data_IF_163589013343
#
_entry.id   IF_163589013343
#
_cell.length_a   1.000
_cell.length_b   1.000
_cell.length_c   1.000
_cell.angle_alpha   90.00
_cell.angle_beta   90.00
_cell.angle_gamma   90.00
#
_symmetry.space_group_name_H-M   'P 1'
#
loop_
_entity.id
_entity.type
_entity.pdbx_description
1 polymer ?
#
# COMPACT_ATOMS: atom_id res chain seq x y z
N UNK A 1 -5.15 -17.02 -9.22
CA UNK A 1 -5.99 -16.26 -9.08
C UNK A 1 -4.82 -14.44 -9.65
N UNK A 2 -4.36 -14.60 -11.15
CA UNK A 2 -3.94 -13.28 -11.57
C UNK A 2 -4.99 -12.46 -11.39
N UNK A 3 -3.92 -11.30 -10.43
CA UNK A 3 -4.60 -10.06 -9.72
C UNK A 3 -5.14 -9.34 -11.36
N UNK A 4 -5.98 -8.86 -11.50
CA UNK A 4 -6.20 -7.72 -12.44
C UNK A 4 -5.13 -6.70 -12.39
N UNK A 5 -4.42 -5.93 -13.47
CA UNK A 5 -3.33 -5.11 -13.67
C UNK A 5 -3.79 -4.06 -12.82
N UNK A 6 -5.08 -3.59 -12.67
CA UNK A 6 -5.46 -2.26 -11.89
C UNK A 6 -5.18 -2.81 -9.70
N UNK A 7 -5.67 -4.15 -9.50
CA UNK A 7 -5.24 -4.66 -8.40
C UNK A 7 -3.87 -4.22 -8.05
N UNK A 8 -3.30 -4.92 -8.93
CA UNK A 8 -1.51 -4.98 -8.56
C UNK A 8 -0.53 -3.75 -8.56
N UNK A 9 -1.28 -2.42 -9.23
CA UNK A 9 -0.80 -1.07 -9.41
C UNK A 9 -1.20 -0.35 -8.14
N UNK A 10 -2.65 -0.62 -7.58
CA UNK A 10 -3.10 -0.53 -6.51
C UNK A 10 -2.46 -1.14 -4.89
N UNK A 11 -1.81 -2.14 -5.14
CA UNK A 11 -0.97 -3.01 -4.54
C UNK A 11 0.06 -2.36 -4.15
N UNK A 12 0.60 -1.89 -4.89
CA UNK A 12 2.17 -1.08 -5.20
C UNK A 12 2.10 0.30 -4.70
N UNK A 13 0.68 1.05 -5.29
CA UNK A 13 0.86 2.40 -4.31
C UNK A 13 0.02 2.04 -3.09
N UNK A 14 -0.45 1.55 -2.35
CA UNK A 14 -0.57 1.23 -0.83
C UNK A 14 0.57 1.19 -0.11
N UNK A 15 1.48 0.28 -0.63
CA UNK A 15 2.95 -0.45 -0.09
C UNK A 15 3.38 1.14 -0.01
N UNK A 16 3.76 1.87 -1.14
CA UNK A 16 5.03 2.81 -1.16
C UNK A 16 3.93 3.79 -0.64
N UNK A 17 3.01 4.25 -0.39
CA UNK A 17 2.50 5.57 0.31
C UNK A 17 2.41 5.07 1.69
N UNK A 18 2.16 4.22 2.35
CA UNK A 18 2.83 3.79 3.84
C UNK A 18 3.49 4.18 3.93
N UNK A 19 4.76 3.48 3.02
CA UNK A 19 6.06 3.62 3.25
C UNK A 19 6.69 4.84 3.36
N UNK A 20 6.23 5.91 3.26
CA UNK A 20 6.30 7.54 2.93
C UNK A 20 5.96 8.08 3.90
N UNK A 21 5.72 7.23 4.98
CA UNK A 21 5.56 7.46 6.82
C UNK A 21 7.22 7.38 7.65
N UNK A 22 7.21 8.70 8.12
CA UNK A 22 8.71 8.74 9.42
C UNK A 22 8.92 7.34 9.71
N UNK A 23 7.74 6.47 10.48
CA UNK A 23 8.24 5.63 11.15
C UNK A 23 8.99 4.20 10.10
N UNK A 24 8.51 4.54 8.51
CA UNK A 24 8.77 3.68 7.91
C UNK A 24 10.60 4.08 6.96
N UNK A 25 10.43 5.38 6.57
CA UNK A 25 11.56 6.06 5.62
C UNK A 25 12.83 6.33 6.83
N UNK A 26 12.28 7.20 8.19
CA UNK A 26 13.29 8.21 9.03
C UNK A 26 12.92 9.11 9.02
N UNK A 27 12.42 9.72 8.00
CA UNK A 27 11.62 11.37 7.71
C UNK A 27 10.49 10.82 7.12
N UNK A 28 9.19 11.93 7.16
CA UNK A 28 8.57 11.87 6.14
C UNK A 28 8.89 12.06 4.72
N UNK A 29 8.47 11.30 3.95
CA UNK A 29 8.87 11.53 2.57
C UNK A 29 7.55 11.95 1.62
N UNK A 30 6.28 12.94 2.36
CA UNK A 30 5.31 13.11 1.70
C UNK A 30 5.42 14.58 2.56
N UNK A 31 7.03 15.05 2.24
CA UNK A 31 6.83 16.64 3.08
C UNK A 31 6.11 17.59 2.76
N UNK A 32 5.83 17.96 1.66
CA UNK A 32 5.00 18.77 0.75
C UNK A 32 4.22 18.82 -0.14
N UNK A 33 3.21 19.56 -0.76
CA UNK A 33 2.28 18.94 -2.19
C UNK A 33 3.17 19.14 -3.29
N UNK A 34 4.20 19.19 -3.73
CA UNK A 34 5.53 18.97 -4.34
C UNK A 34 5.58 17.38 -4.58
N UNK A 35 5.58 16.97 -3.03
CA UNK A 35 5.62 15.50 -2.74
C UNK A 35 4.90 14.97 -3.16
N UNK A 36 3.87 14.76 -2.29
CA UNK A 36 2.35 14.25 -2.80
C UNK A 36 2.15 14.44 -4.78
N UNK A 37 2.32 15.52 -5.29
CA UNK A 37 2.29 15.23 -6.79
C UNK A 37 3.15 14.68 -7.54
N UNK A 38 4.61 14.55 -6.76
CA UNK A 38 5.51 13.33 -7.42
C UNK A 38 4.73 11.65 -7.22
N UNK A 39 4.13 11.86 -6.26
CA UNK A 39 3.54 10.80 -5.77
C UNK A 39 2.38 9.99 -6.66
N UNK A 40 1.50 10.97 -6.70
CA UNK A 40 0.40 11.10 -7.65
C UNK A 40 0.88 10.21 -9.12
N UNK A 41 1.55 11.10 -9.75
CA UNK A 41 1.95 11.36 -11.18
C UNK A 41 3.23 9.71 -11.42
N UNK A 42 3.59 9.54 -10.24
CA UNK A 42 4.60 7.81 -10.12
C UNK A 42 3.98 7.31 -10.04
N UNK A 43 2.27 7.13 -9.66
CA UNK A 43 1.67 5.92 -9.23
C UNK A 43 0.32 5.86 -10.51
N UNK A 44 0.41 7.24 -11.32
CA UNK A 44 -0.33 7.31 -12.37
C UNK A 44 -2.05 7.56 -12.06
N UNK A 45 -2.14 8.04 -10.68
CA UNK A 45 -3.29 8.31 -10.12
C UNK A 45 -4.01 9.25 -10.68
N UNK A 46 -5.57 8.39 -11.89
CA UNK A 46 -5.81 9.68 -12.92
C UNK A 46 -6.58 10.73 -12.27
N UNK A 47 -7.36 11.34 -12.63
CA UNK A 47 -8.33 12.92 -12.27
C UNK A 47 -7.84 13.24 -11.33
N UNK A 48 -6.46 13.61 -11.53
CA UNK A 48 -6.04 14.61 -10.01
C UNK A 48 -5.38 16.05 -10.90
N UNK A 49 -6.19 16.94 -11.09
CA UNK A 49 -5.87 18.35 -11.34
C UNK A 49 -4.90 19.02 -10.46
N UNK A 50 -5.34 19.52 -9.32
CA UNK A 50 -5.11 20.28 -8.86
C UNK A 50 -4.87 19.50 -7.24
N UNK A 51 -3.42 19.82 -6.12
CA UNK A 51 -3.46 19.10 -5.12
C UNK A 51 -3.06 20.56 -3.86
N UNK A 52 -3.29 20.20 -3.06
CA UNK A 52 -3.48 21.46 -1.85
C UNK A 52 -2.68 20.92 -1.10
N UNK A 53 -2.99 21.83 0.00
CA UNK A 53 -2.63 21.18 1.66
C UNK A 53 -3.40 20.13 2.57
N UNK A 54 -3.99 20.84 2.08
CA UNK A 54 -5.41 19.88 2.64
C UNK A 54 -5.23 18.71 2.24
N UNK A 55 -5.38 18.22 0.67
CA UNK A 55 -5.09 17.06 0.32
C UNK A 55 -3.75 16.27 0.83
N UNK A 56 -2.45 17.11 1.17
CA UNK A 56 -1.42 16.46 1.88
C UNK A 56 -2.04 15.96 3.20
N UNK A 57 -2.62 16.45 3.73
CA UNK A 57 -3.17 15.97 5.10
C UNK A 57 -4.03 14.89 5.18
N UNK A 58 -4.75 14.74 4.00
CA UNK A 58 -5.85 13.70 3.97
C UNK A 58 -5.21 12.56 3.74
N UNK A 59 -4.30 12.78 2.61
CA UNK A 59 -2.94 11.37 2.59
C UNK A 59 -2.30 11.17 3.45
N UNK A 60 -1.92 11.80 4.69
CA UNK A 60 -0.92 11.43 5.37
C UNK A 60 -1.84 10.79 6.04
N UNK A 61 -3.19 11.16 6.79
CA UNK A 61 -3.96 10.20 7.32
C UNK A 61 -4.46 8.99 7.07
N UNK A 62 -4.58 9.18 5.76
CA UNK A 62 -5.09 7.61 5.04
C UNK A 62 -3.93 6.39 5.39
N UNK A 63 -2.61 7.30 4.93
CA UNK A 63 -1.94 6.31 5.10
C UNK A 63 -1.46 5.57 6.61
N UNK A 64 -1.88 6.25 7.74
CA UNK A 64 -1.34 5.77 8.63
C UNK A 64 -2.74 4.44 8.99
N UNK A 65 -4.14 4.87 8.41
CA UNK A 65 -4.97 4.00 8.48
C UNK A 65 -4.70 2.53 7.65
N UNK A 66 -4.20 3.27 6.47
CA UNK A 66 -3.69 1.95 5.77
C UNK A 66 -2.73 1.06 6.17
N UNK A 67 -1.80 1.45 6.91
CA UNK A 67 -0.49 1.00 7.53
C UNK A 67 -1.23 0.08 8.61
N UNK A 68 -2.47 0.24 9.46
CA UNK A 68 -2.74 -0.36 10.42
C UNK A 68 -3.68 -1.41 9.78
N UNK A 69 -3.74 -1.33 8.55
CA UNK A 69 -4.49 -3.16 7.80
C UNK A 69 -3.20 -3.83 7.66
N UNK A 70 -2.28 -3.51 7.18
CA UNK A 70 -0.92 -4.25 7.46
C UNK A 70 -0.46 -4.72 8.68
N UNK A 71 -0.99 -4.33 9.59
CA UNK A 71 -0.42 -4.44 11.29
C UNK A 71 -1.71 -5.48 11.70
N UNK A 72 -2.78 -5.57 11.69
CA UNK A 72 -3.25 -6.33 11.63
C UNK A 72 -3.85 -7.30 11.06
N UNK A 73 -3.56 -6.98 9.73
CA UNK A 73 -3.58 -8.58 8.89
C UNK A 73 -2.38 -9.90 9.48
N UNK A 74 -1.09 -9.50 9.81
CA UNK A 74 -0.48 -9.56 9.79
C UNK A 74 -0.35 -10.90 11.69
N UNK A 75 -1.48 -10.81 11.67
CA UNK A 75 -2.29 -11.81 12.52
C UNK A 75 -3.47 -12.67 12.58
N UNK A 76 -3.41 -13.39 11.98
CA UNK A 76 -3.78 -14.33 11.54
C UNK A 76 -5.80 -14.36 12.89
N UNK A 77 -5.43 -13.81 14.08
CA UNK A 77 -6.34 -14.06 14.93
C UNK A 77 -6.77 -12.39 15.22
N UNK A 78 -5.94 -11.17 14.18
CA UNK A 78 -6.83 -10.14 14.14
C UNK A 78 -7.09 -9.64 12.94
N UNK A 79 -7.98 -10.49 11.72
CA UNK A 79 -8.11 -10.70 10.41
C UNK A 79 -9.66 -10.03 10.64
N UNK A 80 -10.23 -10.44 11.90
CA UNK A 80 -11.86 -9.32 11.94
C UNK A 80 -11.63 -7.96 11.83
N UNK A 81 -10.34 -7.38 12.70
CA UNK A 81 -9.73 -5.98 12.52
C UNK A 81 -9.32 -5.61 11.48
N UNK A 82 -8.49 -5.86 10.78
CA UNK A 82 -7.94 -5.70 9.37
C UNK A 82 -9.17 -5.30 8.45
N UNK A 83 -10.66 -6.43 8.37
CA UNK A 83 -11.53 -6.41 7.85
C UNK A 83 -12.45 -5.12 8.18
N UNK A 84 -12.68 -4.91 9.33
CA UNK A 84 -13.05 -3.56 10.06
C UNK A 84 -12.57 -2.49 9.64
N UNK A 85 -10.75 -2.14 9.27
CA UNK A 85 -10.67 -1.09 9.05
C UNK A 85 -10.29 -1.18 7.45
N UNK A 86 -10.38 -2.23 7.10
CA UNK A 86 -10.89 -1.49 5.30
C UNK A 86 -11.96 -1.41 5.29
N UNK A 87 -13.47 -2.37 5.54
CA UNK A 87 -14.61 -1.68 5.32
C UNK A 87 -14.72 0.09 6.06
N UNK A 88 -14.15 0.13 6.63
CA UNK A 88 -14.58 2.21 7.25
C UNK A 88 -13.84 2.77 6.40
N UNK A 89 -12.66 2.60 5.82
CA UNK A 89 -11.61 2.97 4.89
C UNK A 89 -12.76 3.38 3.51
N UNK A 90 -13.31 1.88 2.78
CA UNK A 90 -14.32 1.81 1.46
C UNK A 90 -15.62 2.93 2.12
N UNK A 91 -15.60 3.10 3.37
CA UNK A 91 -17.35 3.09 2.99
C UNK A 91 -16.98 5.03 3.41
N UNK A 92 -15.55 5.13 4.29
CA UNK A 92 -15.62 6.75 4.18
C UNK A 92 -15.07 7.85 2.74
N UNK A 93 -14.46 6.70 2.22
CA UNK A 93 -14.21 6.97 0.34
C UNK A 93 -15.34 7.15 -0.54
N UNK A 94 -16.41 6.75 0.13
CA UNK A 94 -17.61 7.13 -0.86
C UNK A 94 -17.58 5.56 -2.17
N UNK A 95 -17.19 4.66 -2.23
CA UNK A 95 -16.84 3.83 -3.21
C UNK A 95 -17.96 4.02 -3.97
N UNK A 96 -17.48 4.30 -5.37
CA UNK A 96 -18.57 3.88 -6.31
C UNK A 96 -18.58 3.17 -8.01
N UNK A 97 -18.23 1.51 -7.56
CA UNK A 97 -17.76 1.58 -8.67
C UNK A 97 -18.28 1.34 -10.22
N UNK A 98 -17.24 1.90 -11.36
CA UNK A 98 -17.82 2.17 -12.32
C UNK A 98 -16.75 1.57 -13.28
N UNK A 99 -17.28 1.25 -14.58
CA UNK A 99 -16.42 0.27 -15.49
C UNK A 99 -15.86 1.93 -16.21
N UNK A 100 -14.41 1.71 -16.93
CA UNK A 100 -13.50 2.73 -17.50
C UNK A 100 -12.38 2.26 -18.47
N UNK A 101 -12.06 3.06 -19.23
CA UNK A 101 -11.08 2.50 -20.90
C UNK A 101 -10.59 3.73 -21.04
N UNK A 102 -9.92 4.39 -20.22
CA UNK A 102 -8.99 5.76 -20.43
C UNK A 102 -7.70 5.64 -20.31
N UNK A 103 -6.75 6.58 -20.83
CA UNK A 103 -5.75 6.10 -20.92
C UNK A 103 -4.59 5.70 -21.49
N UNK A 104 -5.40 4.73 -22.41
CA UNK A 104 -4.68 3.97 -23.09
C UNK A 104 -5.08 2.12 -22.45
N UNK A 105 -5.63 2.14 -21.24
CA UNK A 105 -5.75 0.73 -20.27
C UNK A 105 -7.57 0.05 -21.34
N UNK A 106 -6.94 -1.52 -21.07
CA UNK A 106 -8.31 -1.74 -21.43
C UNK A 106 -9.66 -1.96 -20.54
N UNK A 107 -10.56 -1.46 -20.66
CA UNK A 107 -11.84 -2.38 -19.70
C UNK A 107 -11.52 -2.48 -18.10
N UNK A 108 -11.58 -1.44 -17.17
CA UNK A 108 -11.15 -1.98 -15.96
C UNK A 108 -12.06 -1.00 -15.00
N UNK A 109 -11.89 -1.21 -13.60
CA UNK A 109 -12.69 -0.91 -12.49
C UNK A 109 -12.51 -0.06 -12.07
N UNK A 110 -12.82 1.17 -11.67
CA UNK A 110 -12.55 2.64 -10.75
C UNK A 110 -13.71 2.46 -9.67
N UNK A 111 -12.88 1.99 -8.27
CA UNK A 111 -13.71 2.12 -7.23
C UNK A 111 -14.08 4.13 -6.82
N UNK A 112 -13.31 4.74 -7.03
CA UNK A 112 -13.60 6.29 -6.61
C UNK A 112 -14.56 6.67 -7.27
N UNK A 113 -15.35 7.81 -6.94
CA UNK A 113 -16.54 8.41 -7.79
C UNK A 113 -16.01 9.60 -8.24
N UNK A 114 -16.35 10.04 -9.69
CA UNK A 114 -15.64 11.20 -10.29
C UNK A 114 -15.47 12.42 -9.82
N UNK A 115 -14.42 13.11 -9.42
CA UNK A 115 -14.26 14.61 -9.05
C UNK A 115 -14.18 13.89 -7.15
N UNK A 116 -13.90 12.59 -7.15
CA UNK A 116 -13.58 12.51 -5.54
C UNK A 116 -11.88 13.38 -5.46
N UNK A 117 -11.74 14.01 -4.37
CA UNK A 117 -10.22 14.43 -3.82
C UNK A 117 -9.69 13.16 -3.91
N UNK A 118 -8.24 13.72 -3.97
CA UNK A 118 -7.09 12.85 -4.27
C UNK A 118 -7.18 11.50 -2.80
N UNK A 119 -6.86 11.95 -1.72
CA UNK A 119 -7.45 11.24 -0.60
C UNK A 119 -8.71 9.89 -0.60
N UNK A 120 -9.60 10.15 -1.27
CA UNK A 120 -10.56 9.57 -1.53
C UNK A 120 -10.75 8.25 -2.88
N UNK A 121 -9.98 8.80 -3.71
CA UNK A 121 -9.45 8.20 -4.96
C UNK A 121 -8.38 6.98 -3.87
N UNK A 122 -7.67 7.38 -3.51
CA UNK A 122 -6.44 6.46 -2.86
C UNK A 122 -7.20 5.48 -2.19
N UNK A 123 -8.10 6.23 -1.39
CA UNK A 123 -8.65 4.99 -0.37
C UNK A 123 -9.45 4.02 -1.09
N UNK A 124 -10.47 4.46 -2.09
CA UNK A 124 -10.87 3.30 -2.50
C UNK A 124 -10.36 2.29 -3.00
N UNK A 125 -9.37 2.81 -4.01
CA UNK A 125 -8.05 2.08 -4.42
C UNK A 125 -7.91 0.56 -4.05
N UNK A 126 -6.94 1.54 -2.95
CA UNK A 126 -6.24 1.05 -2.35
C UNK A 126 -6.82 0.24 -0.97
N UNK A 127 -7.67 0.68 -0.92
CA UNK A 127 -8.86 -0.79 0.63
C UNK A 127 -9.38 -1.56 -0.69
N UNK A 128 -10.16 -1.75 -1.61
CA UNK A 128 -10.35 -2.63 -2.36
C UNK A 128 -9.64 -3.54 -2.89
N UNK A 129 -8.16 -2.84 -3.32
CA UNK A 129 -6.90 -3.93 -3.67
C UNK A 129 -7.08 -4.71 -2.25
N UNK A 130 -6.65 -4.23 -1.23
CA UNK A 130 -6.45 -5.14 0.21
C UNK A 130 -7.87 -5.61 0.50
N UNK A 131 -9.02 -5.64 0.14
CA UNK A 131 -10.05 -6.33 0.58
C UNK A 131 -9.97 -7.61 -0.19
N UNK A 132 -9.62 -7.40 -2.05
CA UNK A 132 -9.63 -8.50 -2.67
C UNK A 132 -8.69 -9.54 -2.23
N UNK A 133 -7.20 -9.07 -1.26
CA UNK A 133 -6.27 -9.64 -0.76
C UNK A 133 -6.59 -10.91 0.45
N UNK A 134 -7.54 -9.83 1.47
CA UNK A 134 -7.92 -10.69 2.63
C UNK A 134 -9.12 -11.39 1.98
N UNK A 135 -9.92 -11.43 0.92
CA UNK A 135 -11.20 -12.01 0.27
C UNK A 135 -11.02 -13.66 -0.12
N UNK A 136 -9.56 -13.27 -0.23
CA UNK A 136 -8.59 -14.43 -1.17
C UNK A 136 -8.24 -15.32 -0.01
N UNK A 137 -8.31 -15.33 1.61
CA UNK A 137 -7.79 -15.50 2.31
C UNK A 137 -5.96 -15.81 2.46
N UNK A 138 -5.58 -14.53 1.74
CA UNK A 138 -3.75 -14.25 1.86
C UNK A 138 -3.93 -13.01 2.96
N UNK A 139 -4.38 -12.76 3.46
CA UNK A 139 -3.92 -11.72 4.76
C UNK A 139 -2.58 -12.14 5.05
N UNK A 140 -2.28 -12.94 5.30
CA UNK A 140 -0.47 -12.91 6.03
C UNK A 140 0.51 -12.69 4.77
N UNK A 141 -0.39 -12.48 3.34
CA UNK A 141 0.57 -11.84 2.66
C UNK A 141 1.40 -10.42 3.10
N UNK A 142 -0.12 -9.96 3.59
CA UNK A 142 0.14 -7.92 4.19
C UNK A 142 1.03 -7.92 4.84
N UNK A 143 2.44 -7.75 5.27
CA UNK A 143 3.69 -8.22 5.84
C UNK A 143 4.17 -6.52 6.59
N UNK A 144 4.64 -6.67 7.15
CA UNK A 144 5.69 -5.95 7.98
C UNK A 144 7.46 -6.90 7.73
N UNK A 145 8.21 -5.86 7.36
CA UNK A 145 9.43 -6.13 6.78
C UNK A 145 9.87 -7.32 8.04
N UNK A 146 10.86 -7.95 8.23
CA UNK A 146 11.10 -8.98 8.87
C UNK A 146 13.02 -8.17 9.08
N UNK A 147 13.23 -7.21 8.65
CA UNK A 147 14.82 -6.84 9.08
C UNK A 147 14.65 -6.25 9.74
N UNK A 148 15.35 -6.75 11.30
CA UNK A 148 15.54 -5.91 12.80
C UNK A 148 15.79 -4.29 12.71
N UNK A 149 14.64 -4.05 13.03
CA UNK A 149 14.61 -1.95 13.01
C UNK A 149 13.82 -1.82 11.44
N UNK A 150 13.62 -2.30 11.04
CA UNK A 150 12.86 -1.96 9.91
C UNK A 150 11.27 -1.87 10.29
N UNK A 151 10.62 -0.72 9.60
CA UNK A 151 8.86 -0.64 10.41
C UNK A 151 8.55 -0.80 8.80
N UNK A 152 8.94 -0.84 7.50
CA UNK A 152 8.02 -0.70 5.83
C UNK A 152 7.53 -2.00 5.84
N UNK A 153 6.14 -1.35 5.40
CA UNK A 153 5.31 -2.74 4.80
C UNK A 153 5.76 -3.26 3.61
N UNK A 154 5.16 -4.48 2.93
CA UNK A 154 5.16 -4.85 2.05
C UNK A 154 3.56 -5.78 1.53
N UNK A 155 3.78 -6.44 0.21
CA UNK A 155 2.46 -7.19 -0.37
C UNK A 155 3.59 -8.64 -0.36
N UNK A 156 3.29 -9.37 -0.07
CA UNK A 156 4.28 -10.95 -0.63
C UNK A 156 3.59 -11.28 -1.77
N UNK A 157 3.58 -11.27 -3.14
CA UNK A 157 3.17 -11.43 -4.64
C UNK A 157 4.01 -12.52 -5.02
N UNK A 158 5.00 -13.41 -4.45
CA UNK A 158 6.09 -13.76 -5.16
C UNK A 158 5.21 -15.24 -4.98
N UNK A 159 5.28 -16.23 -6.30
CA UNK A 159 4.98 -17.49 -6.13
C UNK A 159 5.39 -18.82 -4.87
N UNK A 160 5.90 -17.87 -4.08
CA UNK A 160 6.05 -19.41 -3.16
C UNK A 160 6.01 -18.59 -1.78
N UNK A 161 5.53 -17.48 -1.88
CA UNK A 161 4.93 -16.65 -0.83
C UNK A 161 5.96 -16.53 0.74
N UNK A 162 7.14 -15.98 0.00
CA UNK A 162 8.35 -16.05 0.87
C UNK A 162 9.44 -14.83 0.96
N UNK A 163 8.61 -13.85 0.12
CA UNK A 163 9.36 -12.40 0.78
C UNK A 163 9.03 -11.99 2.02
N UNK A 164 9.80 -12.00 2.77
CA UNK A 164 10.26 -11.53 4.16
C UNK A 164 10.49 -9.98 4.09
N UNK A 165 11.48 -9.34 3.14
CA UNK A 165 11.92 -8.35 3.40
C UNK A 165 11.37 -6.95 2.37
N UNK A 166 10.96 -5.74 2.78
CA UNK A 166 10.53 -4.62 2.21
C UNK A 166 11.50 -4.66 0.63
N UNK A 167 12.65 -5.00 0.70
CA UNK A 167 13.78 -4.78 -0.50
C UNK A 167 14.44 -5.41 -0.15
N UNK A 168 15.57 -6.79 -1.67
CA UNK A 168 15.96 -7.66 -1.44
C UNK A 168 17.45 -6.82 -1.24
N UNK A 169 17.83 -5.30 -2.04
CA UNK A 169 19.08 -5.37 -2.10
C UNK A 169 19.39 -4.56 -0.65
N UNK A 170 18.82 -4.18 0.08
CA UNK A 170 18.82 -3.23 1.38
C UNK A 170 18.47 -3.93 2.54
N UNK A 171 17.24 -4.15 2.76
CA UNK A 171 16.84 -5.38 4.15
C UNK A 171 17.40 -6.50 4.02
N UNK A 172 17.23 -7.40 2.46
CA UNK A 172 17.73 -8.75 2.38
C UNK A 172 19.69 -8.89 2.71
N UNK A 173 19.92 -8.17 1.85
CA UNK A 173 21.31 -8.02 1.61
C UNK A 173 22.14 -8.00 3.03
N UNK A 174 21.60 -6.83 3.92
CA UNK A 174 22.24 -6.37 4.92
C UNK A 174 22.32 -8.02 5.96
N UNK A 175 21.10 -8.19 6.11
CA UNK A 175 20.78 -9.37 6.89
C UNK A 175 21.79 -11.40 6.42
N UNK A 176 21.65 -10.94 4.95
CA UNK A 176 22.20 -12.12 4.38
C UNK A 176 24.04 -12.28 4.58
N UNK A 177 24.74 -10.40 4.49
CA UNK A 177 26.16 -10.27 4.99
C UNK A 177 25.95 -10.93 6.44
N UNK A 178 25.41 -10.33 7.35
CA UNK A 178 25.28 -10.28 8.93
C UNK A 178 25.35 -11.65 9.06
N UNK A 179 24.73 -12.57 8.73
CA UNK A 179 24.63 -14.05 8.86
C UNK A 179 25.29 -14.63 8.31
N UNK A 180 26.32 -14.20 7.46
CA UNK A 180 27.47 -14.56 6.83
C UNK A 180 28.79 -14.45 7.27
N UNK A 181 29.11 -13.71 7.79
CA UNK A 181 30.00 -12.93 8.65
C UNK A 181 29.97 -13.83 10.06
N UNK A 182 28.45 -13.66 10.97
CA UNK A 182 28.88 -14.74 12.24
C UNK A 182 28.69 -16.04 11.81
N UNK A 183 28.42 -16.48 10.50
CA UNK A 183 29.22 -18.05 10.38
C UNK A 183 30.68 -18.39 10.47
N UNK A 184 31.65 -17.51 9.78
CA UNK A 184 33.02 -17.25 9.70
C UNK A 184 33.36 -16.86 10.84
N UNK A 185 32.72 -16.16 12.06
CA UNK A 185 33.45 -15.87 13.20
C UNK A 185 33.39 -16.87 14.56
N UNK A 186 32.74 -18.11 14.18
CA UNK A 186 31.85 -19.28 14.92
C UNK A 186 32.84 -20.27 14.16
#
# INVERSE_FOLDING_TARGET
>A
MDLAHDTAAALEAVVDLVNTAPESAGQDLLEDVAALRAFVDDHQVSEVDHLDEVDLQAVRTLRARLREVFLAAADPHDLPRAAGLVNGIVAEAGTTPRLTDHDGWPLHVHYFAPGAAVAEHLAADCAMALAFVLVAGRGDQLRQCAAPGCSRVLVDLSRNHSRRYCDAQTCGNRLHVAAYRARRRA
#
